data_IF_840512025864
#
_entry.id   IF_840512025864
#
_cell.length_a   1.000
_cell.length_b   1.000
_cell.length_c   1.000
_cell.angle_alpha   90.00
_cell.angle_beta   90.00
_cell.angle_gamma   90.00
#
_symmetry.space_group_name_H-M   'P 1'
#
loop_
_entity.id
_entity.type
_entity.pdbx_description
1 polymer ?
#
# COMPACT_ATOMS: atom_id res chain seq x y z
N UNK A 1 4.61 6.73 -0.76
CA UNK A 1 5.18 6.29 0.28
C UNK A 1 5.58 4.68 -0.33
N UNK A 2 6.76 4.37 -0.14
CA UNK A 2 7.38 2.87 -0.44
C UNK A 2 7.08 1.57 0.11
N UNK A 3 6.99 0.39 -0.40
CA UNK A 3 6.84 -0.94 0.16
C UNK A 3 7.18 -1.08 1.35
N UNK A 4 8.53 -0.76 1.73
CA UNK A 4 9.16 -1.13 2.77
C UNK A 4 8.05 -0.36 4.46
N UNK A 5 7.88 1.30 4.37
CA UNK A 5 7.18 1.42 4.96
C UNK A 5 5.80 0.65 5.30
N UNK A 6 5.29 0.39 4.00
CA UNK A 6 4.02 -0.24 3.99
C UNK A 6 4.08 -1.50 5.29
N UNK A 7 5.19 -2.23 4.68
CA UNK A 7 5.19 -3.59 5.47
C UNK A 7 5.73 -3.43 7.21
N UNK A 8 6.28 -2.35 7.61
CA UNK A 8 6.34 -2.25 8.69
C UNK A 8 5.33 -1.14 9.54
N UNK A 9 3.96 -1.15 8.68
CA UNK A 9 2.88 -0.25 9.10
C UNK A 9 2.15 -1.75 8.91
N UNK A 10 1.81 -2.69 8.42
CA UNK A 10 1.40 -3.70 8.54
C UNK A 10 1.41 -4.55 9.79
N UNK A 11 2.83 -4.85 10.10
CA UNK A 11 2.77 -5.20 11.82
C UNK A 11 2.28 -3.94 12.85
N UNK A 12 1.92 -3.20 12.55
CA UNK A 12 1.02 -2.26 13.47
C UNK A 12 -0.61 -2.69 13.25
N UNK A 13 -1.00 -3.21 14.68
CA UNK A 13 -2.21 -3.57 14.70
C UNK A 13 -3.50 -2.18 14.25
N UNK A 14 -3.28 -0.91 14.15
CA UNK A 14 -4.10 -0.01 13.92
C UNK A 14 -4.37 0.33 12.46
N UNK A 15 -3.03 -0.37 11.91
CA UNK A 15 -2.80 0.53 10.72
C UNK A 15 -3.72 0.25 9.25
N UNK A 16 -4.24 -1.13 9.49
CA UNK A 16 -5.28 -2.19 8.93
C UNK A 16 -6.18 -2.77 9.28
N UNK A 17 -6.87 -2.24 10.66
CA UNK A 17 -7.18 -3.30 12.13
C UNK A 17 -8.65 -3.80 11.28
N UNK A 18 -9.03 -3.90 9.95
CA UNK A 18 -10.34 -4.35 9.84
C UNK A 18 -9.79 -4.94 8.47
N UNK A 19 -8.52 -5.27 8.19
CA UNK A 19 -7.97 -6.22 6.69
C UNK A 19 -7.40 -7.19 7.37
N UNK A 20 -7.98 -8.48 6.83
CA UNK A 20 -6.99 -9.80 7.25
C UNK A 20 -5.78 -9.90 6.54
N UNK A 21 -4.78 -10.03 7.55
CA UNK A 21 -3.44 -10.05 6.86
C UNK A 21 -2.80 -11.20 6.23
N UNK A 22 -4.02 -12.62 6.54
CA UNK A 22 -3.67 -13.79 5.72
C UNK A 22 -4.44 -13.42 4.78
N UNK A 23 -5.31 -12.94 3.87
CA UNK A 23 -5.85 -12.61 3.02
C UNK A 23 -4.92 -11.92 1.84
N UNK A 24 -3.95 -10.96 2.71
CA UNK A 24 -2.76 -10.24 1.73
C UNK A 24 -2.05 -10.90 1.74
N UNK A 25 -1.63 -11.74 2.29
CA UNK A 25 -0.63 -13.24 1.62
C UNK A 25 -1.12 -14.05 0.94
N UNK A 26 -2.00 -14.29 0.93
CA UNK A 26 -2.59 -15.42 0.15
C UNK A 26 -3.07 -14.58 -1.35
N UNK A 27 -3.35 -13.18 -1.32
CA UNK A 27 -3.58 -12.31 -2.70
C UNK A 27 -2.25 -12.23 -3.58
N UNK A 28 -1.08 -12.44 -2.58
CA UNK A 28 0.30 -12.35 -3.13
C UNK A 28 0.84 -13.37 -3.81
N UNK A 29 -0.17 -14.42 -3.54
CA UNK A 29 0.63 -16.25 -3.96
C UNK A 29 0.01 -16.43 -4.68
N UNK A 30 -1.70 -16.20 -4.58
CA UNK A 30 -2.16 -16.62 -5.64
C UNK A 30 -1.91 -15.84 -6.98
N UNK A 31 -1.22 -14.78 -7.04
CA UNK A 31 -0.50 -13.66 -8.25
C UNK A 31 0.45 -14.46 -8.46
N UNK A 32 1.29 -15.07 -7.69
CA UNK A 32 2.40 -15.19 -7.76
C UNK A 32 3.80 -14.33 -7.56
N UNK A 33 3.73 -13.61 -6.75
CA UNK A 33 4.13 -12.31 -6.46
C UNK A 33 4.40 -11.92 -5.38
N UNK A 34 5.61 -11.30 -4.93
CA UNK A 34 6.27 -11.58 -3.70
C UNK A 34 5.53 -10.07 -3.05
N UNK A 35 4.72 -10.36 -1.83
CA UNK A 35 4.30 -9.45 -1.00
C UNK A 35 5.03 -7.86 -1.27
N UNK A 36 6.07 -7.59 -0.93
CA UNK A 36 6.89 -6.40 -1.36
C UNK A 36 6.28 -5.74 -2.80
N UNK A 37 6.32 -6.82 -3.70
CA UNK A 37 5.97 -6.23 -5.51
C UNK A 37 4.69 -5.82 -5.31
N UNK A 38 3.41 -6.18 -4.83
CA UNK A 38 2.60 -6.31 -5.11
C UNK A 38 1.52 -5.22 -4.09
N UNK A 39 2.82 -4.83 -2.96
CA UNK A 39 2.17 -3.75 -2.22
C UNK A 39 3.15 -2.31 -3.18
N UNK A 40 4.30 -2.65 -3.82
CA UNK A 40 4.39 -1.42 -4.80
C UNK A 40 3.56 -1.36 -5.95
N UNK A 41 3.37 -2.09 -6.12
CA UNK A 41 1.93 -2.28 -7.71
C UNK A 41 0.55 -1.53 -6.97
N UNK A 42 0.35 -1.35 -5.70
CA UNK A 42 -1.04 -1.08 -5.84
C UNK A 42 -0.92 0.95 -5.28
N UNK A 43 0.88 0.82 -4.53
CA UNK A 43 0.60 2.29 -4.45
C UNK A 43 0.90 3.16 -6.08
N UNK A 44 1.59 2.53 -6.81
CA UNK A 44 1.36 3.15 -8.30
C UNK A 44 0.81 3.38 -8.96
N UNK A 45 -0.57 2.60 -8.61
CA UNK A 45 -1.53 2.56 -9.29
C UNK A 45 -2.59 3.10 -9.31
N UNK A 46 -2.49 3.88 -7.60
CA UNK A 46 -3.04 4.42 -7.17
C UNK A 46 -2.52 6.04 -7.15
N UNK A 47 -1.32 6.41 -7.32
CA UNK A 47 -0.58 7.34 -7.58
C UNK A 47 -1.59 8.55 -8.60
N UNK A 48 -1.58 8.16 -9.76
CA UNK A 48 -2.24 8.87 -10.92
C UNK A 48 -3.73 9.60 -10.12
N UNK A 49 -4.36 8.68 -9.73
CA UNK A 49 -5.80 9.22 -9.45
C UNK A 49 -5.62 10.09 -8.01
N UNK A 50 -4.46 10.40 -7.67
CA UNK A 50 -4.31 12.23 -6.60
C UNK A 50 -4.82 13.11 -6.62
N UNK A 51 -4.59 13.63 -8.24
CA UNK A 51 -5.13 14.94 -8.46
C UNK A 51 -6.77 14.86 -8.78
N UNK A 52 -7.05 13.73 -9.45
CA UNK A 52 -8.63 13.51 -9.62
C UNK A 52 -9.45 13.50 -7.76
N UNK A 53 -8.46 13.23 -7.16
CA UNK A 53 -9.14 12.95 -5.80
C UNK A 53 -8.91 13.92 -4.96
N UNK A 54 -8.31 15.20 -5.44
CA UNK A 54 -7.80 16.67 -4.84
C UNK A 54 -6.64 16.02 -3.32
N UNK A 55 -5.94 15.06 -3.46
CA UNK A 55 -4.73 14.59 -2.42
C UNK A 55 -3.83 15.05 -2.57
N UNK A 56 -3.64 15.91 -3.88
CA UNK A 56 -2.13 16.47 -3.93
C UNK A 56 -1.88 16.78 -2.94
N UNK A 57 -0.12 17.10 -2.15
CA UNK A 57 -0.16 17.88 -1.46
C UNK A 57 0.66 18.76 -1.65
N UNK A 58 -0.10 19.84 -0.54
CA UNK A 58 0.42 21.38 -0.58
C UNK A 58 2.35 21.13 -0.84
N UNK A 59 2.36 22.24 -1.80
CA UNK A 59 3.90 22.07 -2.35
C UNK A 59 4.39 22.87 -0.76
N UNK A 60 5.54 22.21 -0.26
CA UNK A 60 6.41 22.22 1.11
C UNK A 60 6.49 20.78 1.94
N UNK A 61 6.06 20.11 1.83
CA UNK A 61 5.52 18.86 2.41
C UNK A 61 6.21 17.82 2.13
N UNK A 62 7.33 17.41 2.13
CA UNK A 62 7.83 16.09 1.78
C UNK A 62 8.84 15.57 2.42
#
# INVERSE_FOLDING_TARGET
MAAKSVLKKLKQPSFAANVSREDIQAGAELLGMPLPELIEHGIKALEPAVEGLGLTPPAGER
#
